data_IF_572233891642
#
_entry.id   IF_572233891642
#
_cell.length_a   1.000
_cell.length_b   1.000
_cell.length_c   1.000
_cell.angle_alpha   90.00
_cell.angle_beta   90.00
_cell.angle_gamma   90.00
#
_symmetry.space_group_name_H-M   'P 1'
#
loop_
_entity.id
_entity.type
_entity.pdbx_description
1 polymer ?
#
# COMPACT_ATOMS: atom_id res chain seq x y z
N UNK A 1 -11.16 2.63 -1.01
CA UNK A 1 -10.28 3.68 -0.64
C UNK A 1 -10.34 5.00 -0.72
N UNK A 2 -10.38 6.25 0.31
CA UNK A 2 -10.66 7.32 -0.13
C UNK A 2 -9.28 8.16 -0.23
N UNK A 3 -8.53 8.65 -1.16
CA UNK A 3 -7.07 9.09 -1.58
C UNK A 3 -6.41 10.22 -0.11
N UNK A 4 -7.66 10.84 0.35
CA UNK A 4 -7.30 11.31 2.03
C UNK A 4 -6.72 10.56 2.94
N UNK A 5 -7.77 9.55 2.90
CA UNK A 5 -6.70 8.39 3.65
C UNK A 5 -5.66 7.80 3.41
N UNK A 6 -5.17 7.58 1.89
CA UNK A 6 -4.25 7.31 1.52
C UNK A 6 -2.76 8.27 1.48
N UNK A 7 -3.07 9.27 1.29
CA UNK A 7 -2.31 10.85 1.98
C UNK A 7 -1.99 10.84 3.42
N UNK A 8 -2.77 10.87 4.34
CA UNK A 8 -2.58 10.56 5.72
C UNK A 8 -1.59 9.38 6.08
N UNK A 9 -1.83 8.16 5.20
CA UNK A 9 -0.84 6.86 5.59
C UNK A 9 0.67 7.35 5.30
N UNK A 10 0.66 8.39 3.84
CA UNK A 10 2.14 8.66 3.34
C UNK A 10 2.62 10.01 4.08
N UNK A 11 1.72 10.45 5.01
CA UNK A 11 2.49 11.63 5.56
C UNK A 11 2.18 11.66 6.90
N UNK A 12 2.21 10.21 7.75
CA UNK A 12 2.33 10.33 9.18
C UNK A 12 3.58 10.13 9.60
N UNK A 13 3.56 10.70 10.73
CA UNK A 13 5.46 10.81 11.88
C UNK A 13 4.83 10.69 12.51
N UNK A 14 5.76 9.52 13.02
CA UNK A 14 6.29 8.82 12.03
C UNK A 14 5.96 8.20 11.27
N UNK A 15 6.37 7.34 10.09
CA UNK A 15 5.97 6.71 8.76
C UNK A 15 5.87 5.29 9.58
N UNK A 16 4.44 4.60 9.11
CA UNK A 16 4.42 3.16 9.29
C UNK A 16 3.96 2.65 7.88
N UNK A 17 4.67 1.60 7.83
CA UNK A 17 4.63 0.92 6.72
C UNK A 17 3.61 -0.10 6.75
N UNK A 18 2.68 -0.17 5.87
CA UNK A 18 1.56 -0.95 5.40
C UNK A 18 1.16 -1.14 3.74
N UNK A 19 0.17 -1.96 3.71
CA UNK A 19 -0.10 -3.02 2.63
C UNK A 19 -1.43 -2.34 2.29
N UNK A 20 -1.68 -2.49 0.83
CA UNK A 20 -2.37 -2.21 0.30
C UNK A 20 -3.32 -3.41 -0.70
N UNK A 21 -4.25 -4.26 0.22
CA UNK A 21 -5.25 -5.29 -0.65
C UNK A 21 -5.85 -4.78 -1.84
N UNK A 22 -5.36 -5.77 -2.38
CA UNK A 22 -6.74 -5.52 -3.99
C UNK A 22 -8.03 -6.54 -3.78
N UNK A 23 -8.87 -6.13 -4.34
CA UNK A 23 -10.11 -6.79 -4.85
C UNK A 23 -9.79 -8.28 -4.89
N UNK A 24 -8.46 -8.48 -5.87
CA UNK A 24 -7.99 -9.44 -6.54
C UNK A 24 -7.53 -10.34 -5.77
N UNK A 25 -7.25 -9.92 -4.51
CA UNK A 25 -6.29 -10.78 -3.37
C UNK A 25 -4.41 -10.25 -3.42
N UNK A 26 -4.30 -9.25 -4.23
CA UNK A 26 -2.97 -8.87 -3.90
C UNK A 26 -2.39 -8.12 -3.30
N UNK A 27 -1.61 -8.04 -2.15
CA UNK A 27 -1.07 -7.18 -1.42
C UNK A 27 0.29 -6.33 -2.07
N UNK A 28 0.17 -5.09 -1.92
CA UNK A 28 1.15 -3.79 -2.58
C UNK A 28 1.27 -3.70 -0.92
N UNK A 29 3.18 -3.26 -0.56
CA UNK A 29 3.39 -3.04 0.41
C UNK A 29 4.22 -1.63 0.39
N UNK A 30 3.77 -0.76 0.84
CA UNK A 30 4.54 1.02 0.84
C UNK A 30 5.17 0.75 2.22
N UNK A 31 6.35 0.74 2.06
CA UNK A 31 7.53 0.30 2.78
C UNK A 31 8.01 1.81 3.10
N UNK A 32 8.07 2.92 2.88
CA UNK A 32 8.15 3.94 2.96
C UNK A 32 7.30 5.15 2.11
N UNK A 33 7.39 6.59 2.36
CA UNK A 33 6.91 7.36 1.66
C UNK A 33 7.19 7.61 0.33
N UNK A 34 8.13 7.13 -0.26
CA UNK A 34 8.70 7.18 -1.16
C UNK A 34 8.33 6.12 -1.98
N UNK A 35 7.87 5.28 -1.54
CA UNK A 35 7.58 3.96 -2.50
C UNK A 35 5.71 4.26 -3.19
N UNK A 36 5.36 5.01 -2.74
CA UNK A 36 3.84 5.60 -3.40
C UNK A 36 4.16 6.97 -3.82
N UNK A 37 3.21 7.12 -5.18
CA UNK A 37 2.80 8.75 -5.13
C UNK A 37 1.67 8.43 -6.03
N UNK A 38 1.00 9.70 -6.48
CA UNK A 38 -0.12 10.12 -6.92
C UNK A 38 0.12 11.71 -7.79
N UNK A 39 -0.74 11.74 -9.10
CA UNK A 39 -0.65 12.65 -8.96
C UNK A 39 -1.65 14.02 -8.36
N UNK A 40 -1.19 15.18 -8.20
CA UNK A 40 -1.89 16.43 -7.25
C UNK A 40 -3.25 16.17 -7.88
N UNK A 41 -3.83 16.15 -9.55
CA UNK A 41 -5.43 16.07 -9.24
C UNK A 41 -5.98 14.65 -9.24
N UNK A 42 -5.10 13.78 -8.73
CA UNK A 42 -5.86 12.44 -9.28
C UNK A 42 -6.87 12.07 -7.90
N UNK A 43 -8.04 11.46 -7.53
CA UNK A 43 -8.70 10.89 -6.64
C UNK A 43 -8.66 9.52 -6.61
N UNK A 44 -8.05 9.10 -7.10
CA UNK A 44 -8.34 7.46 -6.95
C UNK A 44 -7.60 6.78 -7.42
N UNK A 45 -6.16 7.40 -8.28
CA UNK A 45 -5.25 6.22 -8.95
C UNK A 45 -3.97 7.20 -8.18
N UNK A 46 -3.04 5.75 -7.99
CA UNK A 46 -1.78 6.17 -7.43
C UNK A 46 -0.69 4.78 -7.41
N UNK A 47 0.28 5.37 -7.70
CA UNK A 47 1.64 4.51 -8.02
C UNK A 47 2.12 4.02 -6.97
N UNK A 48 2.58 2.14 -6.95
CA UNK A 48 3.38 2.14 -5.97
C UNK A 48 4.33 1.23 -6.15
N UNK A 49 5.34 1.61 -5.99
CA UNK A 49 6.68 0.81 -6.37
C UNK A 49 6.88 -0.16 -6.03
N UNK A 50 7.38 -1.08 -6.80
CA UNK A 50 7.63 -2.63 -6.64
C UNK A 50 8.84 -3.25 -6.28
N UNK A 51 9.01 -4.13 -5.38
CA UNK A 51 10.54 -4.44 -5.25
C UNK A 51 11.33 -4.79 -6.32
N UNK A 52 11.34 -5.20 -7.22
CA UNK A 52 11.68 -5.67 -8.07
C UNK A 52 12.18 -4.30 -9.15
N UNK A 53 11.83 -3.94 -9.70
CA UNK A 53 11.61 -3.17 -10.85
C UNK A 53 9.97 -2.46 -10.75
N UNK A 54 9.78 -1.16 -11.46
CA UNK A 54 8.84 -0.95 -12.12
C UNK A 54 7.64 -0.45 -10.97
N UNK A 55 6.86 0.27 -11.22
CA UNK A 55 5.37 0.44 -10.39
C UNK A 55 4.63 -0.12 -10.99
N UNK A 56 3.35 -0.09 -9.52
CA UNK A 56 2.07 -0.78 -10.40
C UNK A 56 1.36 0.64 -9.86
N UNK A 57 0.41 0.69 -11.21
CA UNK A 57 -0.85 1.55 -10.97
C UNK A 57 -2.11 1.27 -10.41
N UNK A 58 -2.72 1.80 -9.51
CA UNK A 58 -3.72 0.99 -8.84
C UNK A 58 -4.64 1.86 -8.50
N UNK A 59 -6.07 1.18 -9.07
CA UNK A 59 -7.73 2.06 -8.33
C UNK A 59 -7.77 1.87 -7.35
N UNK A 60 -7.78 3.37 -6.51
CA UNK A 60 -8.36 2.53 -4.98
C UNK A 60 -9.58 2.50 -4.52
N UNK A 61 -10.40 2.00 -5.49
CA UNK A 61 -11.82 1.62 -5.50
C UNK A 61 -11.27 0.36 -5.24
N UNK A 62 -10.11 -0.35 -5.84
CA UNK A 62 -9.87 -1.54 -6.15
C UNK A 62 -9.74 -2.24 -4.55
N UNK A 63 -9.36 -1.63 -3.89
CA UNK A 63 -8.61 -1.55 -2.80
C UNK A 63 -9.57 -1.63 -1.32
N UNK A 64 -9.57 -3.62 -0.84
CA UNK A 64 -10.37 -4.46 0.07
C UNK A 64 -10.29 -3.59 1.35
N UNK A 65 -8.95 -3.94 1.82
CA UNK A 65 -8.26 -3.30 3.03
C UNK A 65 -7.26 -3.18 3.41
N UNK A 66 -6.71 -2.29 4.21
CA UNK A 66 -5.42 -1.87 4.45
C UNK A 66 -4.96 -1.89 5.73
N UNK A 67 -3.77 -2.46 5.47
CA UNK A 67 -3.04 -3.49 6.81
C UNK A 67 -1.90 -2.52 7.34
N UNK A 68 -1.93 -1.69 8.74
CA UNK A 68 -1.04 -0.70 9.16
C UNK A 68 -0.19 -1.45 9.67
N UNK A 69 0.90 -1.50 9.74
CA UNK A 69 2.25 -1.37 10.85
C UNK A 69 2.56 -3.40 10.92
N UNK A 70 1.69 -4.07 9.57
CA UNK A 70 1.80 -5.22 9.77
C UNK A 70 3.33 -6.13 9.30
N UNK A 71 3.58 -7.05 9.75
CA UNK A 71 4.88 -7.84 9.11
C UNK A 71 4.14 -8.33 7.74
N UNK A 72 5.72 -8.47 7.10
CA UNK A 72 5.48 -8.85 5.51
C UNK A 72 5.53 -10.36 5.55
N UNK A 73 5.15 -11.18 6.32
CA UNK A 73 5.19 -12.70 6.47
C UNK A 73 5.35 -13.22 6.82
N UNK A 74 5.27 -12.72 7.76
CA UNK A 74 5.49 -13.18 7.56
C UNK A 74 4.76 -13.53 7.66
N UNK A 75 5.10 -13.88 8.02
CA UNK A 75 4.31 -14.07 8.15
C UNK A 75 4.53 -14.14 7.31
N UNK A 76 4.69 -14.60 7.44
CA UNK A 76 4.57 -14.80 7.84
C UNK A 76 3.94 -15.40 7.02
N UNK A 77 3.92 -15.50 6.72
CA UNK A 77 3.82 -15.72 6.98
C UNK A 77 3.48 -16.32 6.62
N UNK A 78 3.70 -16.49 6.87
CA UNK A 78 3.54 -16.72 7.40
C UNK A 78 3.27 -17.45 8.03
N UNK A 79 3.09 -18.07 7.71
CA UNK A 79 2.60 -18.33 8.47
C UNK A 79 3.02 -19.22 8.58
N UNK A 80 2.74 -19.01 8.54
CA UNK A 80 2.50 -19.48 9.41
C UNK A 80 2.31 -20.22 9.41
N UNK A 81 2.83 -20.93 9.30
CA UNK A 81 2.39 -20.91 10.10
C UNK A 81 2.24 -21.16 10.64
N UNK A 82 2.48 -21.13 10.91
CA UNK A 82 2.16 -21.67 11.05
C UNK A 82 2.32 -21.92 11.79
#
# INVERSE_FOLDING_TARGET
>A
MLISEFEELLEAKPFTPFELITADGRALRVRSPGFAWHPPDSTRTVWVAKDSSGAALIDLHHITQVVVGGRPNANGRKRPRK
#
